data_IF_990694070545
#
_entry.id   IF_990694070545
#
_cell.length_a   1.000
_cell.length_b   1.000
_cell.length_c   1.000
_cell.angle_alpha   90.00
_cell.angle_beta   90.00
_cell.angle_gamma   90.00
#
_symmetry.space_group_name_H-M   'P 1'
#
loop_
_entity.id
_entity.type
_entity.pdbx_description
1 polymer ?
#
# COMPACT_ATOMS: atom_id res chain seq x y z
N UNK A 1 6.22 9.94 -1.98
CA UNK A 1 7.41 9.68 -1.64
C UNK A 1 7.09 10.92 -0.08
N UNK A 2 8.33 10.09 0.60
CA UNK A 2 9.02 10.89 2.24
C UNK A 2 10.11 11.10 2.14
N UNK A 3 10.83 12.77 1.49
CA UNK A 3 12.08 12.78 1.45
C UNK A 3 12.06 12.12 -0.10
N UNK A 4 13.77 11.21 0.97
CA UNK A 4 14.63 10.08 0.21
C UNK A 4 13.72 8.85 -0.20
N UNK A 5 12.56 8.70 0.64
CA UNK A 5 11.83 7.46 0.79
C UNK A 5 11.04 7.08 -0.04
N UNK A 6 10.38 6.52 -0.79
CA UNK A 6 9.03 5.57 -1.16
C UNK A 6 8.43 4.75 -0.54
N UNK A 7 7.43 4.54 -0.44
CA UNK A 7 6.52 3.23 0.12
C UNK A 7 5.62 3.16 -0.64
N UNK A 8 5.49 2.03 -1.61
CA UNK A 8 4.14 1.47 -2.15
C UNK A 8 3.57 0.64 -1.26
N UNK A 9 2.14 0.47 -1.22
CA UNK A 9 1.19 -0.02 -0.15
C UNK A 9 0.23 -1.17 -1.01
N UNK A 10 0.23 -2.41 -0.63
CA UNK A 10 -0.68 -3.08 -1.00
C UNK A 10 -1.43 -3.57 0.20
N UNK A 11 -2.49 -3.72 0.25
CA UNK A 11 -3.97 -5.16 0.93
C UNK A 11 -3.46 -6.13 0.36
N UNK A 12 -4.01 -6.95 0.97
CA UNK A 12 -4.50 -8.40 0.35
C UNK A 12 -5.51 -8.87 1.70
N UNK A 13 -6.72 -9.67 0.97
CA UNK A 13 -7.27 -10.42 2.00
C UNK A 13 -6.80 -11.60 2.00
N UNK A 14 -7.49 -12.24 3.34
CA UNK A 14 -7.16 -13.64 3.93
C UNK A 14 -7.11 -14.94 3.09
N UNK A 15 -8.12 -14.35 1.74
CA UNK A 15 -7.80 -15.86 0.99
C UNK A 15 -6.69 -15.64 -0.23
N UNK A 16 -6.05 -14.74 -0.76
CA UNK A 16 -5.22 -15.15 -1.25
C UNK A 16 -4.06 -14.45 -1.12
N UNK A 17 -3.20 -15.20 0.06
CA UNK A 17 -1.85 -14.30 0.46
C UNK A 17 -0.56 -15.05 0.20
N UNK A 18 -0.61 -15.69 -1.06
CA UNK A 18 0.51 -16.52 -1.16
C UNK A 18 1.01 -15.02 -2.66
N UNK A 19 0.97 -13.95 -2.78
CA UNK A 19 1.39 -13.25 -4.04
C UNK A 19 0.92 -11.82 -3.53
N UNK A 20 1.89 -10.71 -4.32
CA UNK A 20 1.50 -9.29 -3.67
C UNK A 20 1.16 -9.06 -5.55
N UNK A 21 0.19 -8.21 -5.62
CA UNK A 21 -0.16 -8.04 -7.15
C UNK A 21 0.46 -6.93 -7.26
N UNK A 22 1.33 -6.42 -8.21
CA UNK A 22 2.06 -5.00 -8.72
C UNK A 22 1.02 -4.89 -10.42
N UNK A 23 0.60 -3.70 -10.08
CA UNK A 23 -0.75 -3.36 -11.12
C UNK A 23 -0.07 -2.78 -12.10
N UNK A 24 1.32 -1.79 -12.40
CA UNK A 24 2.22 -0.93 -12.96
C UNK A 24 3.78 -1.22 -12.90
N UNK A 25 4.29 -1.16 -13.92
CA UNK A 25 5.61 -1.22 -13.98
C UNK A 25 6.50 -0.27 -13.61
N UNK A 26 5.59 0.87 -13.28
CA UNK A 26 6.32 2.14 -12.52
C UNK A 26 6.00 2.09 -11.07
N UNK A 27 5.37 1.22 -10.90
CA UNK A 27 4.92 1.10 -8.79
C UNK A 27 6.19 0.36 -8.19
N UNK A 28 6.98 0.03 -8.85
CA UNK A 28 8.62 -0.67 -8.71
C UNK A 28 9.80 -0.03 -8.92
N UNK A 29 9.49 1.02 -9.41
CA UNK A 29 10.72 1.98 -9.89
C UNK A 29 11.21 2.32 -8.69
N UNK A 30 12.52 2.79 -8.58
CA UNK A 30 13.15 2.92 -7.90
C UNK A 30 13.63 4.60 -8.11
N UNK A 31 12.48 5.82 -8.07
CA UNK A 31 12.94 6.73 -8.16
C UNK A 31 13.24 7.98 -6.95
N UNK A 32 13.39 6.97 -5.51
CA UNK A 32 14.50 7.78 -4.50
C UNK A 32 15.21 6.77 -3.99
N UNK A 33 16.47 7.12 -3.06
CA UNK A 33 16.79 6.64 -2.70
C UNK A 33 16.73 5.07 -1.97
N UNK A 34 15.77 4.81 -1.15
CA UNK A 34 15.08 4.45 -0.77
C UNK A 34 13.46 3.78 -1.36
N UNK A 35 13.23 2.75 -1.91
CA UNK A 35 11.94 2.25 -1.95
C UNK A 35 11.33 1.06 -1.32
N UNK A 36 10.46 1.12 -0.84
CA UNK A 36 9.39 0.05 0.37
C UNK A 36 8.49 -0.52 -0.53
N UNK A 37 7.89 -1.92 -0.27
CA UNK A 37 6.64 -2.54 -0.52
C UNK A 37 6.26 -2.53 0.89
N UNK A 38 4.88 -1.96 1.26
CA UNK A 38 4.27 -2.29 2.74
C UNK A 38 3.18 -3.33 1.97
N UNK A 39 3.35 -4.35 3.05
CA UNK A 39 2.08 -5.34 2.09
C UNK A 39 1.00 -5.53 4.14
N UNK A 40 0.09 -5.39 3.33
CA UNK A 40 -1.00 -5.42 4.71
C UNK A 40 -1.89 -6.30 4.59
N UNK A 41 -2.43 -7.68 4.95
CA UNK A 41 -2.98 -8.25 5.26
C UNK A 41 -4.36 -8.17 6.36
N UNK A 42 -5.33 -8.27 5.75
CA UNK A 42 -6.97 -8.27 6.84
C UNK A 42 -7.78 -9.52 6.12
N UNK A 43 -8.47 -9.29 7.20
CA UNK A 43 -9.93 -10.63 6.89
C UNK A 43 -10.92 -9.79 8.00
N UNK A 44 -12.04 -9.95 6.80
CA UNK A 44 -13.34 -9.72 7.44
C UNK A 44 -13.67 -9.90 8.71
N UNK A 45 -14.45 -9.66 9.68
CA UNK A 45 -14.44 -10.05 11.34
C UNK A 45 -15.98 -9.30 11.63
N UNK A 46 -16.81 -10.01 12.37
CA UNK A 46 -17.83 -9.63 13.23
C UNK A 46 -17.62 -8.67 14.18
N UNK A 47 -16.28 -8.77 14.62
CA UNK A 47 -15.59 -8.37 15.95
C UNK A 47 -15.85 -6.78 16.08
N UNK A 48 -16.93 -6.28 17.21
CA UNK A 48 -17.00 -4.79 17.65
C UNK A 48 -15.46 -3.80 17.15
N UNK A 49 -14.06 -4.13 17.36
CA UNK A 49 -13.00 -3.75 17.17
C UNK A 49 -12.64 -3.74 15.75
N UNK A 50 -13.52 -4.43 14.89
CA UNK A 50 -13.23 -4.44 13.54
C UNK A 50 -12.94 -2.74 12.81
N UNK A 51 -12.40 -2.83 12.04
CA UNK A 51 -12.22 -1.45 11.10
C UNK A 51 -13.10 -1.13 10.14
N UNK A 52 -13.58 0.00 9.66
CA UNK A 52 -14.65 -0.11 8.90
C UNK A 52 -13.83 1.15 8.02
N UNK A 53 -13.92 0.95 6.06
CA UNK A 53 -13.55 2.09 5.31
C UNK A 53 -14.19 3.30 6.02
N UNK A 54 -14.90 3.58 6.48
CA UNK A 54 -15.31 4.82 7.15
C UNK A 54 -14.76 5.53 7.72
N UNK A 55 -14.41 4.83 8.98
CA UNK A 55 -13.82 4.91 10.46
C UNK A 55 -12.04 5.50 9.78
N UNK A 56 -11.68 4.67 8.74
CA UNK A 56 -10.16 5.03 8.27
C UNK A 56 -10.14 6.36 7.84
N UNK A 57 -11.45 6.38 6.94
CA UNK A 57 -11.73 7.77 6.21
C UNK A 57 -12.17 8.83 6.83
N UNK A 58 -12.41 9.15 8.16
CA UNK A 58 -12.72 9.62 9.35
C UNK A 58 -11.23 10.52 10.46
N UNK A 59 -10.97 8.85 10.61
CA UNK A 59 -9.21 9.16 10.94
C UNK A 59 -8.41 10.14 10.25
N UNK A 60 -8.22 9.75 8.82
CA UNK A 60 -7.85 10.63 7.91
C UNK A 60 -8.06 11.72 7.89
N UNK A 61 -9.24 12.39 8.05
CA UNK A 61 -9.71 14.01 8.07
C UNK A 61 -9.16 14.47 9.53
N UNK A 62 -9.52 13.64 10.20
CA UNK A 62 -9.54 14.37 11.47
C UNK A 62 -7.53 14.63 12.11
N UNK A 63 -6.95 14.13 11.37
CA UNK A 63 -5.40 14.32 11.16
C UNK A 63 -4.85 14.95 10.02
N UNK A 64 -5.34 15.93 8.84
CA UNK A 64 -5.79 16.85 7.77
C UNK A 64 -6.57 18.12 8.38
N UNK A 65 -7.23 18.00 9.58
CA UNK A 65 -8.22 19.02 9.42
C UNK A 65 -7.93 20.26 9.95
N UNK A 66 -6.44 20.61 10.26
CA UNK A 66 -5.95 21.31 11.02
C UNK A 66 -5.00 22.47 9.79
N UNK A 67 -4.42 21.80 8.59
CA UNK A 67 -3.96 22.15 7.48
C UNK A 67 -4.65 22.20 5.97
N UNK A 68 -5.57 23.06 5.91
CA UNK A 68 -6.40 23.68 4.72
C UNK A 68 -5.65 22.50 3.29
N UNK A 69 -4.87 23.25 2.90
CA UNK A 69 -4.03 22.58 1.89
C UNK A 69 -3.98 20.74 1.77
N UNK A 70 -3.40 20.14 2.83
CA UNK A 70 -3.74 18.92 3.10
C UNK A 70 -4.62 18.03 3.02
N UNK A 71 -5.83 19.24 3.74
CA UNK A 71 -7.11 18.39 3.59
C UNK A 71 -7.87 18.70 1.75
N UNK A 72 -7.56 19.65 1.54
CA UNK A 72 -8.08 19.71 0.08
C UNK A 72 -7.42 18.75 -0.86
N UNK A 73 -6.06 18.33 -0.76
CA UNK A 73 -5.48 17.32 -1.24
C UNK A 73 -6.01 15.85 -1.41
N UNK A 74 -5.97 15.44 0.31
CA UNK A 74 -7.25 14.02 0.52
C UNK A 74 -8.18 14.29 0.26
N UNK A 75 -8.95 15.13 -0.25
CA UNK A 75 -10.46 15.51 -0.76
C UNK A 75 -10.11 14.40 -2.41
N UNK A 76 -9.56 15.38 -2.56
CA UNK A 76 -9.05 14.87 -3.99
C UNK A 76 -8.94 13.95 -4.13
N UNK A 77 -8.16 13.43 -3.59
CA UNK A 77 -7.57 12.01 -3.77
C UNK A 77 -8.63 11.24 -3.75
N UNK A 78 -9.44 11.02 -2.11
CA UNK A 78 -10.63 10.44 -1.85
C UNK A 78 -11.66 10.47 -2.50
N UNK A 79 -12.31 11.93 -3.47
CA UNK A 79 -13.80 12.00 -4.11
C UNK A 79 -13.91 11.02 -5.13
N UNK A 80 -12.95 10.28 -5.63
CA UNK A 80 -13.51 9.01 -6.54
C UNK A 80 -13.45 7.57 -6.09
N UNK A 81 -12.09 7.45 -5.18
CA UNK A 81 -12.57 5.77 -4.46
C UNK A 81 -13.84 6.03 -3.91
N UNK A 82 -13.64 6.64 -2.34
CA UNK A 82 -14.80 6.70 -1.57
C UNK A 82 -16.47 6.77 -2.09
N UNK A 83 -16.43 7.90 -2.82
CA UNK A 83 -17.49 7.79 -3.78
C UNK A 83 -18.21 6.53 -4.38
N UNK A 84 -17.55 5.68 -5.28
CA UNK A 84 -17.66 4.48 -5.79
C UNK A 84 -18.24 3.36 -5.10
N UNK A 85 -17.87 3.26 -3.66
CA UNK A 85 -17.60 2.29 -2.70
C UNK A 85 -19.39 2.02 -2.17
N UNK A 86 -19.78 0.48 -2.13
CA UNK A 86 -21.46 0.71 -1.96
C UNK A 86 -21.27 0.51 -0.37
N UNK A 87 -22.63 0.79 0.13
CA UNK A 87 -22.97 0.99 1.65
C UNK A 87 -22.21 -0.14 2.33
N UNK A 88 -22.05 -1.24 2.05
CA UNK A 88 -21.62 -2.83 1.98
C UNK A 88 -20.13 -2.54 2.44
N UNK A 89 -19.57 -2.46 1.52
CA UNK A 89 -17.91 -1.94 1.56
C UNK A 89 -17.48 -0.98 2.24
N UNK A 90 -18.39 0.37 2.88
CA UNK A 90 -17.58 1.02 3.37
C UNK A 90 -17.62 0.25 4.91
N UNK A 91 -19.31 -0.27 5.27
CA UNK A 91 -19.33 -0.65 6.27
C UNK A 91 -18.79 -1.98 6.77
N UNK A 92 -17.84 -2.47 5.49
CA UNK A 92 -17.80 -4.27 6.08
C UNK A 92 -15.82 -3.44 7.15
N UNK A 93 -16.08 -4.29 7.81
CA UNK A 93 -15.18 -4.65 9.27
C UNK A 93 -13.91 -5.12 9.18
N UNK A 94 -12.89 -5.41 9.21
CA UNK A 94 -11.54 -5.90 8.66
C UNK A 94 -10.71 -5.52 10.17
N UNK A 95 -10.24 -6.74 10.33
CA UNK A 95 -9.15 -6.88 11.19
C UNK A 95 -7.75 -6.67 10.48
N UNK A 96 -6.71 -6.03 10.48
CA UNK A 96 -5.44 -6.17 9.94
C UNK A 96 -4.62 -7.40 10.78
N UNK A 97 -4.58 -8.31 10.01
CA UNK A 97 -3.96 -9.81 10.37
C UNK A 97 -2.23 -10.06 10.09
N UNK A 98 -1.93 -8.87 9.12
CA UNK A 98 -0.17 -8.94 9.18
C UNK A 98 -0.11 -7.74 8.31
N UNK A 99 1.32 -7.32 8.53
CA UNK A 99 1.89 -5.60 8.41
C UNK A 99 3.40 -6.14 8.37
N UNK A 100 3.97 -6.21 6.79
CA UNK A 100 5.26 -6.90 6.49
C UNK A 100 5.71 -5.34 5.55
N UNK A 101 6.97 -5.02 5.81
CA UNK A 101 7.85 -4.01 5.30
C UNK A 101 8.76 -4.73 4.07
N UNK A 102 9.04 -4.56 3.02
CA UNK A 102 9.92 -4.95 2.42
C UNK A 102 11.24 -4.40 1.48
N UNK A 103 12.38 -4.15 1.48
CA UNK A 103 13.09 -3.51 1.17
C UNK A 103 13.27 -3.53 -0.60
N UNK A 104 12.80 -2.91 -1.39
CA UNK A 104 12.70 -3.19 -2.95
C UNK A 104 14.28 -2.46 -3.02
N UNK A 105 15.01 -3.68 -3.37
CA UNK A 105 16.53 -3.45 -3.44
C UNK A 105 17.42 -4.85 -4.47
N UNK A 106 18.40 -4.61 -4.72
CA UNK A 106 19.28 -5.59 -5.64
C UNK A 106 18.57 -6.96 -5.44
N UNK A 107 18.35 -7.74 -6.33
CA UNK A 107 17.86 -9.28 -6.34
C UNK A 107 16.83 -9.29 -6.15
N UNK A 108 15.71 -7.85 -5.62
CA UNK A 108 14.22 -7.84 -5.15
C UNK A 108 13.32 -8.50 -6.54
N UNK A 109 12.46 -9.69 -6.86
CA UNK A 109 11.39 -10.16 -8.18
C UNK A 109 11.07 -8.76 -8.46
N UNK A 110 11.50 -7.94 -9.00
CA UNK A 110 11.09 -6.94 -9.97
C UNK A 110 10.59 -6.78 -11.38
N UNK A 111 10.01 -6.28 -11.70
CA UNK A 111 9.96 -6.43 -13.82
C UNK A 111 9.47 -4.99 -13.97
N UNK A 112 10.68 -3.91 -14.40
CA UNK A 112 10.27 -2.35 -14.36
C UNK A 112 10.32 -2.38 -16.28
N UNK A 113 10.03 -0.69 -16.45
CA UNK A 113 10.18 -0.32 -17.91
C UNK A 113 11.14 -1.43 -18.59
N UNK A 114 12.31 -1.31 -17.51
CA UNK A 114 13.44 -1.31 -19.14
C UNK A 114 13.43 -2.90 -19.24
N UNK A 115 12.65 -3.90 -18.87
CA UNK A 115 13.01 -5.10 -18.64
C UNK A 115 11.37 -5.68 -19.21
N UNK A 116 11.14 -4.79 -20.47
CA UNK A 116 9.75 -4.95 -20.94
C UNK A 116 10.15 -4.05 -22.29
N UNK A 117 9.65 -4.46 -23.31
CA UNK A 117 9.57 -4.34 -24.76
C UNK A 117 8.71 -2.94 -24.83
N UNK A 118 9.46 -1.99 -25.46
CA UNK A 118 8.59 -0.19 -25.51
C UNK A 118 7.13 -0.36 -26.30
N UNK A 119 6.99 -1.62 -26.86
CA UNK A 119 5.81 -1.63 -27.78
C UNK A 119 4.65 -2.05 -26.41
N UNK A 120 5.11 -2.19 -25.20
CA UNK A 120 3.84 -3.19 -24.46
C UNK A 120 3.53 -1.70 -23.95
N UNK A 121 2.71 -1.17 -23.61
CA UNK A 121 2.19 0.05 -22.92
C UNK A 121 1.65 -0.35 -21.46
N UNK A 122 1.31 -1.67 -21.09
CA UNK A 122 1.25 -1.91 -19.40
C UNK A 122 1.47 -3.41 -19.42
N UNK A 123 1.74 -3.86 -18.28
CA UNK A 123 1.89 -5.63 -17.41
C UNK A 123 1.37 -5.15 -16.13
N UNK A 124 1.01 -6.84 -15.81
CA UNK A 124 0.83 -6.92 -14.53
C UNK A 124 1.68 -8.36 -13.93
N UNK A 125 1.66 -7.92 -12.69
CA UNK A 125 2.33 -9.33 -12.33
C UNK A 125 2.37 -9.69 -10.50
N UNK A 126 2.50 -10.97 -10.44
CA UNK A 126 2.56 -11.19 -9.32
C UNK A 126 3.76 -11.89 -8.46
N UNK A 127 4.00 -11.09 -7.00
CA UNK A 127 5.01 -11.56 -6.30
C UNK A 127 4.58 -12.60 -5.47
N UNK A 128 5.51 -13.78 -5.67
CA UNK A 128 5.20 -15.04 -4.19
C UNK A 128 5.49 -14.30 -2.94
N UNK A 129 5.22 -14.17 -1.89
CA UNK A 129 4.89 -13.45 -0.68
C UNK A 129 6.79 -14.64 -0.18
N UNK A 130 6.79 -15.56 -0.48
CA UNK A 130 7.95 -17.02 -0.20
C UNK A 130 9.52 -16.31 -0.72
N UNK A 131 9.37 -15.62 -2.07
CA UNK A 131 10.33 -15.27 -2.75
C UNK A 131 10.88 -13.88 -2.31
N UNK A 132 10.19 -13.62 -1.17
CA UNK A 132 10.66 -11.63 -0.54
C UNK A 132 11.10 -11.64 0.69
N UNK A 133 10.51 -12.98 1.67
CA UNK A 133 10.81 -13.19 3.01
C UNK A 133 12.46 -12.40 3.01
N UNK A 134 13.61 -12.49 2.18
CA UNK A 134 14.79 -12.29 2.67
C UNK A 134 14.96 -10.91 2.54
N UNK A 135 13.86 -9.75 2.02
CA UNK A 135 14.19 -8.13 2.04
C UNK A 135 13.30 -7.70 2.94
N UNK A 136 12.15 -8.63 4.20
CA UNK A 136 11.53 -8.41 4.90
C UNK A 136 12.43 -7.08 6.13
N UNK A 137 12.05 -5.97 6.55
CA UNK A 137 12.74 -5.10 7.24
C UNK A 137 12.09 -5.04 8.75
N UNK A 138 13.36 -5.43 9.54
CA UNK A 138 13.31 -5.90 10.96
C UNK A 138 12.96 -4.37 11.73
N UNK A 139 12.91 -2.95 10.99
CA UNK A 139 13.01 -1.48 11.80
C UNK A 139 11.45 -1.33 12.14
N UNK A 140 11.43 -0.94 12.58
CA UNK A 140 10.14 -0.05 13.24
C UNK A 140 9.58 1.12 11.83
N UNK A 141 8.84 0.63 11.02
CA UNK A 141 8.06 1.23 10.31
C UNK A 141 7.75 3.20 10.11
N UNK A 142 7.67 3.25 11.74
CA UNK A 142 7.40 4.80 12.24
C UNK A 142 8.91 5.54 12.59
N UNK A 143 10.10 4.67 12.50
CA UNK A 143 11.60 5.16 11.96
C UNK A 143 11.58 5.34 11.09
N UNK A 144 11.14 4.37 9.88
CA UNK A 144 11.89 4.37 8.51
C UNK A 144 10.70 6.17 7.90
N UNK A 145 9.59 6.31 8.83
CA UNK A 145 8.62 7.34 7.92
C UNK A 145 9.15 8.99 8.63
N UNK A 146 10.26 8.20 9.78
CA UNK A 146 10.84 9.72 10.56
C UNK A 146 11.82 10.18 10.38
N UNK A 147 12.52 8.92 9.40
CA UNK A 147 14.05 9.31 9.00
C UNK A 147 13.92 9.42 7.90
N UNK A 148 13.14 9.86 6.67
CA UNK A 148 12.68 9.48 5.17
C UNK A 148 13.11 10.75 4.72
#
# INVERSE_FOLDING_TARGET
>A
TLGSIAIDVKTSSLGDPRTIRISSLDQMEKVTEKLYLLHITVSPTNDSMGLTMKMMHQRCLDLVSNDLVAEAHYAQKISDLYGKASKAQLDEKLHITGIHLYEVDEGFPVITRQDVNHGIASAQYDIFISSIKGFEVIENIKEIIKNG
#
